data_IF_612696005293
#
_entry.id   IF_612696005293
#
_cell.length_a   1.000
_cell.length_b   1.000
_cell.length_c   1.000
_cell.angle_alpha   90.00
_cell.angle_beta   90.00
_cell.angle_gamma   90.00
#
_symmetry.space_group_name_H-M   'P 1'
#
loop_
_entity.id
_entity.type
_entity.pdbx_description
1 polymer ?
#
# COMPACT_ATOMS: atom_id res chain seq x y z
N UNK A 1 -10.62 6.38 17.44
CA UNK A 1 -10.88 4.54 17.16
C UNK A 1 -9.69 4.05 16.89
N UNK A 2 -9.40 3.03 18.19
CA UNK A 2 -8.56 2.04 17.52
C UNK A 2 -8.32 1.09 16.39
N UNK A 3 -7.67 0.69 15.26
CA UNK A 3 -7.98 -0.23 14.57
C UNK A 3 -8.88 -1.24 14.31
N UNK A 4 -9.43 -1.19 13.33
CA UNK A 4 -10.60 -2.74 13.28
C UNK A 4 -9.59 -3.88 13.51
N UNK A 5 -8.33 -4.11 13.13
CA UNK A 5 -7.33 -5.17 13.30
C UNK A 5 -6.53 -5.14 14.40
N UNK A 6 -6.40 -3.82 15.40
CA UNK A 6 -5.73 -3.98 16.49
C UNK A 6 -7.00 -4.56 17.63
N UNK A 7 -8.13 -4.45 17.52
CA UNK A 7 -9.41 -4.76 18.39
C UNK A 7 -9.54 -6.29 18.33
N UNK A 8 -9.45 -6.70 16.76
CA UNK A 8 -9.37 -8.09 16.60
C UNK A 8 -8.51 -9.08 17.02
N UNK A 9 -6.93 -8.17 17.00
CA UNK A 9 -5.81 -9.02 17.46
C UNK A 9 -5.62 -8.89 19.29
N UNK A 10 -6.12 -8.30 19.80
CA UNK A 10 -6.51 -7.59 21.27
C UNK A 10 -7.40 -9.03 21.71
N UNK A 11 -8.25 -9.09 20.70
CA UNK A 11 -9.43 -10.03 21.63
C UNK A 11 -8.67 -11.36 21.65
N UNK A 12 -8.07 -11.71 20.34
CA UNK A 12 -7.49 -13.09 19.67
C UNK A 12 -6.21 -13.68 21.30
N UNK A 13 -6.07 -12.30 22.04
CA UNK A 13 -4.93 -12.70 23.00
C UNK A 13 -5.38 -12.11 24.20
N UNK A 14 -6.77 -12.18 24.27
CA UNK A 14 -7.64 -11.93 25.70
C UNK A 14 -7.57 -12.90 26.50
N UNK A 15 -8.08 -14.35 26.04
CA UNK A 15 -7.50 -15.29 26.85
C UNK A 15 -6.36 -15.88 27.13
N UNK A 16 -5.23 -15.35 26.62
CA UNK A 16 -3.59 -15.45 27.30
C UNK A 16 -3.27 -14.54 28.08
N UNK A 17 -4.15 -13.74 28.27
CA UNK A 17 -3.80 -12.55 29.33
C UNK A 17 -4.54 -12.41 30.34
N UNK A 18 -3.86 -13.05 31.09
CA UNK A 18 -4.10 -13.25 32.91
C UNK A 18 -4.68 -11.91 33.01
N UNK A 19 -6.19 -11.83 33.87
CA UNK A 19 -7.30 -10.92 34.28
C UNK A 19 -7.37 -9.78 33.70
N UNK A 20 -7.61 -9.80 32.10
CA UNK A 20 -7.94 -9.18 31.20
C UNK A 20 -9.23 -8.53 31.26
N UNK A 21 -9.53 -7.50 31.26
CA UNK A 21 -10.65 -6.06 31.10
C UNK A 21 -10.70 -5.35 29.86
N UNK A 22 -11.60 -4.86 29.67
CA UNK A 22 -11.39 -3.75 28.90
C UNK A 22 -12.67 -2.85 29.71
N UNK A 23 -11.38 -1.83 29.69
CA UNK A 23 -11.85 -0.68 30.61
C UNK A 23 -13.29 0.61 29.86
N UNK A 24 -12.41 1.06 28.49
CA UNK A 24 -13.15 1.72 27.04
C UNK A 24 -12.75 1.23 26.22
N UNK A 25 -13.43 1.60 25.38
CA UNK A 25 -12.49 2.01 23.70
C UNK A 25 -11.82 1.92 23.49
N UNK A 26 -10.65 0.98 23.10
CA UNK A 26 -8.88 1.13 22.72
C UNK A 26 -8.06 1.57 24.40
N UNK A 27 -8.81 1.25 25.72
CA UNK A 27 -8.37 0.97 27.02
C UNK A 27 -8.63 -0.54 27.42
N UNK A 28 -7.55 -1.13 27.77
CA UNK A 28 -7.79 -2.53 28.37
C UNK A 28 -6.75 -2.60 28.92
N UNK A 29 -6.67 -3.42 30.17
CA UNK A 29 -6.66 -3.61 31.38
C UNK A 29 -5.85 -5.24 31.73
N UNK A 30 -4.96 -5.63 32.18
CA UNK A 30 -4.97 -7.10 32.41
C UNK A 30 -3.10 -6.80 33.42
N UNK A 31 -2.95 -8.34 33.27
CA UNK A 31 -2.17 -8.49 34.20
C UNK A 31 -0.76 -8.92 33.38
N UNK A 32 0.30 -8.56 33.32
CA UNK A 32 1.44 -8.09 32.59
C UNK A 32 2.11 -9.49 32.63
N UNK A 33 2.08 -10.35 31.31
CA UNK A 33 2.63 -11.41 31.05
C UNK A 33 4.16 -11.56 30.78
N UNK A 34 4.89 -10.42 30.84
CA UNK A 34 5.97 -10.11 30.63
C UNK A 34 7.03 -10.33 32.26
N UNK A 35 6.45 -9.54 33.03
CA UNK A 35 6.97 -9.34 34.45
C UNK A 35 6.77 -10.68 35.56
N UNK A 36 5.05 -10.99 34.80
CA UNK A 36 4.52 -11.78 35.78
C UNK A 36 3.63 -10.62 37.13
N UNK A 37 3.69 -9.03 37.02
CA UNK A 37 3.45 -8.00 37.85
C UNK A 37 3.38 -8.79 38.93
N UNK A 38 2.70 -8.16 40.44
CA UNK A 38 3.22 -8.34 41.47
C UNK A 38 3.54 -9.73 42.15
N UNK A 39 4.12 -10.48 42.74
CA UNK A 39 4.27 -11.56 43.15
C UNK A 39 3.38 -11.70 44.24
N UNK A 40 3.14 -10.45 45.39
CA UNK A 40 2.50 -10.82 46.65
C UNK A 40 1.37 -10.67 46.31
N UNK A 41 0.82 -10.22 45.37
CA UNK A 41 -0.73 -10.12 44.54
C UNK A 41 -1.34 -10.75 43.44
N UNK A 42 -2.09 -11.65 43.63
CA UNK A 42 -2.11 -12.27 42.16
C UNK A 42 -3.65 -11.39 41.92
N UNK A 43 -4.03 -10.63 42.36
CA UNK A 43 -4.96 -9.48 41.81
C UNK A 43 -4.71 -8.32 41.55
N UNK A 44 -3.92 -8.11 41.26
CA UNK A 44 -3.09 -7.01 40.31
C UNK A 44 -2.98 -6.99 39.30
N UNK A 45 -3.58 -5.81 37.88
CA UNK A 45 -3.25 -6.07 36.83
C UNK A 45 -2.78 -4.50 36.52
N UNK A 46 -1.43 -4.98 36.18
CA UNK A 46 -0.92 -3.31 36.07
C UNK A 46 -0.26 -2.86 34.42
N UNK A 47 -0.60 -4.16 33.31
CA UNK A 47 -0.73 -4.15 32.00
C UNK A 47 -1.61 -3.49 31.70
N UNK A 48 -1.32 -2.40 30.88
CA UNK A 48 -2.45 -1.37 29.78
C UNK A 48 -1.93 -1.97 27.89
N UNK A 49 -3.11 -1.86 27.54
CA UNK A 49 -3.27 -1.61 26.35
C UNK A 49 -3.58 -0.54 25.99
N UNK A 50 -3.27 0.61 25.60
CA UNK A 50 -3.91 2.22 25.51
C UNK A 50 -3.74 2.57 23.80
N UNK A 51 -4.56 3.21 23.67
CA UNK A 51 -4.81 3.97 22.60
C UNK A 51 -4.06 5.05 22.35
N UNK A 52 -3.09 5.66 21.26
CA UNK A 52 -2.74 6.98 21.58
C UNK A 52 -2.36 6.99 19.77
N UNK A 53 -3.33 8.46 19.32
CA UNK A 53 -3.63 8.75 18.01
C UNK A 53 -4.28 7.41 17.14
N UNK A 54 -3.43 6.86 15.97
CA UNK A 54 -3.99 5.60 15.45
C UNK A 54 -3.72 4.17 15.56
N UNK A 55 -2.79 4.34 16.78
CA UNK A 55 -2.24 2.96 17.05
C UNK A 55 -2.11 2.87 18.49
N UNK A 56 -2.40 1.17 18.73
CA UNK A 56 -2.28 0.78 20.41
C UNK A 56 -1.21 0.52 20.80
N UNK A 57 -1.11 1.00 22.07
CA UNK A 57 0.62 0.75 22.68
C UNK A 57 0.07 -0.01 24.12
N UNK A 58 1.43 -0.82 24.34
CA UNK A 58 1.54 -1.66 25.20
C UNK A 58 2.26 -0.57 26.45
N UNK A 59 2.07 -0.35 28.13
CA UNK A 59 2.35 -0.36 29.26
C UNK A 59 2.12 -0.82 30.14
N UNK A 60 3.47 -1.27 31.27
CA UNK A 60 3.04 -1.89 32.56
C UNK A 60 3.84 -1.00 33.28
N UNK A 61 2.87 -0.97 34.85
CA UNK A 61 3.52 0.36 35.41
C UNK A 61 4.00 -0.73 36.50
N UNK A 62 4.75 -2.03 36.48
CA UNK A 62 4.88 -2.45 37.48
C UNK A 62 6.89 -2.51 36.69
N UNK A 63 6.82 -3.48 35.42
CA UNK A 63 8.33 -2.87 35.28
C UNK A 63 8.87 -2.13 34.34
N UNK A 64 7.34 -0.61 34.47
CA UNK A 64 7.76 0.55 33.75
C UNK A 64 8.06 -0.23 31.72
N UNK A 65 8.22 -1.57 31.64
CA UNK A 65 8.13 -1.52 29.94
C UNK A 65 6.99 -0.80 29.39
N UNK A 66 7.44 0.04 28.24
CA UNK A 66 6.62 0.58 26.80
C UNK A 66 7.06 0.46 25.58
N UNK A 67 5.86 -0.43 24.81
CA UNK A 67 6.17 -0.47 23.65
C UNK A 67 5.09 -0.25 22.68
N UNK A 68 5.10 -0.70 21.64
CA UNK A 68 3.88 -0.79 20.44
C UNK A 68 3.11 -2.07 20.64
N UNK A 69 1.98 -2.17 20.06
CA UNK A 69 1.45 -3.13 20.30
C UNK A 69 1.90 -4.46 19.44
N UNK A 70 2.33 -3.89 18.09
CA UNK A 70 2.65 -4.85 17.65
C UNK A 70 4.66 -5.49 18.12
N UNK A 71 5.09 -5.11 18.30
CA UNK A 71 6.04 -4.90 19.33
C UNK A 71 5.55 -6.22 20.59
N UNK A 72 5.05 -5.88 21.15
CA UNK A 72 4.54 -6.67 22.44
C UNK A 72 4.26 -8.17 21.75
N UNK A 73 3.24 -7.85 20.81
CA UNK A 73 2.79 -9.12 19.99
C UNK A 73 4.22 -10.14 19.83
N UNK A 74 5.54 -9.55 18.69
CA UNK A 74 6.10 -10.20 18.51
C UNK A 74 7.12 -10.64 19.65
N UNK A 75 6.97 -10.18 20.80
CA UNK A 75 7.50 -10.62 21.93
C UNK A 75 6.70 -11.55 23.04
N UNK A 76 5.00 -11.83 22.70
CA UNK A 76 4.54 -12.66 23.49
C UNK A 76 4.63 -13.75 22.43
N UNK A 77 4.10 -13.70 20.97
CA UNK A 77 3.66 -14.52 19.85
C UNK A 77 3.96 -14.18 18.69
N UNK A 78 5.14 -14.80 18.11
CA UNK A 78 5.96 -14.57 16.65
C UNK A 78 4.98 -14.67 15.90
N UNK A 79 3.89 -15.90 15.93
CA UNK A 79 3.01 -16.19 14.48
C UNK A 79 1.99 -15.11 14.62
N UNK A 80 1.34 -15.34 15.56
CA UNK A 80 0.51 -13.90 15.93
C UNK A 80 0.98 -12.68 15.17
N UNK A 81 1.77 -12.25 15.74
CA UNK A 81 2.55 -11.21 15.37
C UNK A 81 2.78 -11.23 13.78
N UNK A 82 3.11 -12.53 12.65
CA UNK A 82 3.69 -12.59 11.07
C UNK A 82 2.14 -11.95 10.90
N UNK A 83 0.82 -12.85 11.32
CA UNK A 83 -0.29 -12.51 10.64
C UNK A 83 -1.07 -11.27 10.85
N UNK A 84 -0.65 -10.47 12.13
CA UNK A 84 -1.11 -9.08 12.44
C UNK A 84 -0.77 -8.23 11.37
N UNK A 85 1.06 -8.27 11.22
CA UNK A 85 1.84 -7.98 10.71
C UNK A 85 1.21 -7.54 9.00
N UNK A 86 0.88 -9.07 8.45
CA UNK A 86 0.58 -9.35 6.72
C UNK A 86 -0.84 -8.43 6.77
N UNK A 87 -2.24 -8.88 8.26
CA UNK A 87 -3.11 -8.18 7.98
C UNK A 87 -2.95 -6.58 8.09
N UNK A 88 -2.45 -5.98 8.44
CA UNK A 88 -2.12 -4.49 8.83
C UNK A 88 -1.66 -3.69 7.61
N UNK A 89 -0.43 -4.59 6.70
CA UNK A 89 -0.12 -4.37 5.45
C UNK A 89 -1.17 -4.16 4.36
N UNK A 90 -2.22 -5.50 4.58
CA UNK A 90 -3.41 -5.80 2.89
C UNK A 90 -4.27 -4.16 3.45
N UNK A 91 -4.31 -4.02 4.64
CA UNK A 91 -5.34 -2.70 4.68
C UNK A 91 -4.67 -1.39 4.58
N UNK A 92 -3.26 -1.79 4.01
CA UNK A 92 -2.54 -0.32 3.43
C UNK A 92 -2.46 0.60 5.16
N UNK A 93 -2.60 0.36 6.07
CA UNK A 93 -2.34 0.56 7.53
C UNK A 93 -0.85 -0.08 7.80
N UNK A 94 0.56 0.42 6.87
CA UNK A 94 1.34 -0.02 7.39
C UNK A 94 2.11 1.45 8.47
N UNK A 95 2.77 0.42 9.45
CA UNK A 95 3.05 1.21 10.87
C UNK A 95 4.17 2.96 10.54
N UNK A 96 3.56 3.97 10.64
CA UNK A 96 4.60 4.86 10.66
C UNK A 96 6.00 4.68 11.64
N UNK A 97 7.27 4.10 11.14
CA UNK A 97 8.18 4.25 11.90
C UNK A 97 9.24 2.76 10.82
N UNK A 98 8.40 2.42 10.16
CA UNK A 98 9.25 1.39 9.04
C UNK A 98 10.21 2.78 8.23
N UNK A 99 11.41 3.03 8.28
CA UNK A 99 12.33 3.64 7.04
C UNK A 99 12.29 2.33 5.97
N UNK A 100 10.91 1.67 5.42
CA UNK A 100 11.49 0.97 4.38
C UNK A 100 10.83 3.06 2.81
N UNK A 101 12.48 2.57 2.59
CA UNK A 101 12.66 3.86 1.48
C UNK A 101 11.24 3.11 0.39
N UNK A 102 10.70 4.36 -0.02
CA UNK A 102 9.94 4.29 -0.84
C UNK A 102 9.97 3.07 -2.22
N UNK A 103 9.53 2.34 -2.58
CA UNK A 103 9.99 1.33 -3.82
C UNK A 103 9.95 2.89 -4.99
N UNK A 104 11.21 2.71 -5.50
CA UNK A 104 11.67 3.67 -6.94
C UNK A 104 11.18 2.76 -7.81
N UNK A 105 10.01 2.59 -8.29
CA UNK A 105 9.52 2.40 -9.50
C UNK A 105 10.40 2.85 -10.55
N UNK A 106 11.66 2.78 -11.08
CA UNK A 106 12.43 3.07 -12.22
C UNK A 106 11.13 2.59 -13.24
N UNK A 107 10.42 3.27 -13.64
CA UNK A 107 9.69 3.36 -14.81
C UNK A 107 10.84 3.86 -15.80
N UNK A 108 11.77 2.91 -16.22
CA UNK A 108 12.60 3.03 -17.75
C UNK A 108 11.51 3.80 -18.73
N UNK A 109 11.25 4.96 -18.99
CA UNK A 109 10.68 5.30 -19.98
C UNK A 109 10.88 5.32 -20.76
N UNK A 110 10.57 4.57 -22.11
CA UNK A 110 11.06 3.82 -23.66
C UNK A 110 11.65 5.50 -23.74
N UNK A 111 12.69 5.08 -24.07
CA UNK A 111 13.93 5.89 -24.88
C UNK A 111 13.44 5.92 -26.49
N UNK A 112 12.45 6.71 -26.55
CA UNK A 112 11.68 6.75 -28.11
C UNK A 112 12.75 7.04 -29.00
N UNK A 113 14.48 7.19 -28.91
CA UNK A 113 15.77 7.38 -30.17
C UNK A 113 14.81 7.26 -31.27
N UNK A 114 14.28 6.34 -31.77
CA UNK A 114 14.44 6.23 -33.19
C UNK A 114 13.22 7.67 -34.02
N UNK A 115 14.51 8.52 -34.43
CA UNK A 115 14.19 9.22 -35.35
C UNK A 115 12.59 8.58 -36.36
N UNK A 116 11.98 9.53 -36.44
CA UNK A 116 10.67 8.67 -37.37
C UNK A 116 11.30 9.06 -38.53
N UNK A 117 11.11 7.67 -39.09
CA UNK A 117 11.78 7.48 -40.97
C UNK A 117 11.01 7.15 -41.29
N UNK A 118 9.54 7.80 -41.02
CA UNK A 118 8.67 7.73 -42.64
C UNK A 118 8.47 8.93 -42.93
N UNK A 119 8.35 8.97 -44.61
CA UNK A 119 7.88 10.10 -45.25
C UNK A 119 6.78 10.82 -44.48
N UNK A 120 6.94 12.30 -44.85
CA UNK A 120 5.74 12.90 -44.65
C UNK A 120 5.25 13.30 -45.52
N UNK A 121 3.63 13.22 -45.35
CA UNK A 121 2.76 13.58 -46.14
C UNK A 121 2.72 14.63 -47.43
N UNK A 122 3.37 15.94 -47.10
CA UNK A 122 4.03 17.19 -47.65
C UNK A 122 4.72 16.88 -48.59
N UNK A 123 5.81 15.69 -48.27
CA UNK A 123 7.11 14.91 -48.76
C UNK A 123 6.64 14.27 -50.11
N UNK A 124 4.89 13.56 -50.43
CA UNK A 124 4.43 12.77 -51.27
C UNK A 124 3.99 13.40 -52.63
N UNK A 125 4.10 12.59 -53.39
CA UNK A 125 3.42 12.91 -54.36
C UNK A 125 1.84 13.49 -54.81
N UNK A 126 1.46 14.53 -55.17
CA UNK A 126 -0.13 14.89 -55.61
C UNK A 126 -0.96 13.61 -55.86
N UNK A 127 -0.27 12.73 -56.52
CA UNK A 127 -0.69 11.79 -57.18
C UNK A 127 -1.38 10.51 -56.42
N UNK A 128 -0.54 10.73 -55.06
CA UNK A 128 -0.71 9.86 -53.89
C UNK A 128 -1.40 9.46 -53.23
N UNK A 129 -2.22 8.51 -52.47
CA UNK A 129 -3.55 7.98 -52.09
C UNK A 129 -3.73 8.74 -50.95
N UNK A 130 -2.87 8.37 -50.08
CA UNK A 130 -2.71 9.13 -48.33
C UNK A 130 -2.84 10.53 -48.60
N UNK A 131 -2.61 11.61 -49.47
CA UNK A 131 -2.45 13.01 -49.99
C UNK A 131 -3.62 13.05 -50.49
N UNK A 132 -4.39 12.54 -51.40
CA UNK A 132 -5.38 12.78 -51.66
C UNK A 132 -6.50 12.87 -50.79
N UNK A 133 -6.52 11.46 -49.75
CA UNK A 133 -7.53 11.52 -48.86
C UNK A 133 -7.83 12.68 -47.78
N UNK A 134 -6.54 13.40 -47.58
CA UNK A 134 -6.50 14.26 -46.55
C UNK A 134 -7.01 15.51 -47.43
N UNK A 135 -6.54 15.84 -48.12
CA UNK A 135 -6.83 16.87 -49.55
C UNK A 135 -8.90 16.49 -49.46
N UNK A 136 -9.39 15.34 -49.54
CA UNK A 136 -10.70 15.52 -49.90
C UNK A 136 -11.31 15.70 -48.68
N UNK A 137 -10.67 15.29 -47.43
CA UNK A 137 -11.13 15.70 -46.06
C UNK A 137 -11.03 16.85 -45.43
N UNK A 138 -10.81 17.73 -46.26
CA UNK A 138 -10.49 19.40 -46.40
C UNK A 138 -9.45 19.90 -44.74
N UNK A 139 -8.52 18.77 -45.29
CA UNK A 139 -6.94 19.09 -44.04
C UNK A 139 -6.35 20.25 -44.59
N UNK A 140 -6.43 21.19 -44.06
CA UNK A 140 -5.86 22.15 -44.49
C UNK A 140 -4.15 21.96 -44.59
N UNK A 141 -3.25 22.22 -45.48
CA UNK A 141 -2.31 22.30 -45.95
C UNK A 141 -1.14 22.53 -44.91
N UNK A 142 -0.96 23.44 -44.24
CA UNK A 142 -0.04 23.59 -43.20
C UNK A 142 0.01 22.35 -42.40
N UNK A 143 -0.78 21.40 -41.98
CA UNK A 143 -1.02 20.01 -41.46
C UNK A 143 -0.51 19.17 -41.74
N UNK A 144 -0.23 19.03 -43.62
CA UNK A 144 0.38 17.85 -43.64
C UNK A 144 2.02 17.89 -43.38
N UNK A 145 2.60 18.91 -43.57
CA UNK A 145 4.46 18.90 -42.88
C UNK A 145 4.06 18.03 -41.13
N UNK A 146 3.30 18.21 -41.15
CA UNK A 146 3.42 17.41 -39.13
C UNK A 146 2.51 15.46 -39.66
N UNK A 147 2.08 15.49 -40.29
CA UNK A 147 2.08 13.92 -40.86
C UNK A 147 2.58 13.27 -41.57
N UNK A 148 2.40 11.74 -41.01
CA UNK A 148 3.53 10.84 -41.44
C UNK A 148 3.06 9.69 -42.19
N UNK A 149 3.22 9.18 -43.27
CA UNK A 149 2.52 7.86 -43.99
C UNK A 149 3.21 6.50 -43.85
N UNK A 150 2.61 5.61 -43.31
CA UNK A 150 3.27 4.17 -43.23
C UNK A 150 2.30 3.81 -44.18
N UNK A 151 3.35 2.31 -44.96
CA UNK A 151 2.32 1.03 -45.58
C UNK A 151 1.85 0.36 -44.56
N UNK A 152 1.98 0.45 -43.32
CA UNK A 152 2.06 -0.86 -42.24
C UNK A 152 0.65 -0.60 -41.77
N UNK A 153 -0.29 -1.17 -42.00
CA UNK A 153 -2.26 -1.30 -41.33
C UNK A 153 -1.76 -2.15 -39.88
N UNK A 154 -1.55 -1.23 -38.63
CA UNK A 154 -1.57 -1.75 -37.98
C UNK A 154 -3.13 -2.06 -36.99
N UNK A 155 -3.47 -4.00 -37.19
CA UNK A 155 -4.44 -4.41 -36.77
C UNK A 155 -4.49 -4.43 -35.23
N UNK A 156 -4.06 -3.41 -34.53
CA UNK A 156 -4.61 -3.44 -33.41
C UNK A 156 -5.61 -3.40 -32.42
N UNK A 157 -6.61 -3.01 -33.82
CA UNK A 157 -8.17 -2.94 -33.16
C UNK A 157 -8.78 -4.56 -33.23
N UNK A 158 -8.09 -5.16 -33.76
CA UNK A 158 -8.91 -6.98 -33.57
C UNK A 158 -8.76 -7.64 -32.63
N UNK A 159 -7.68 -6.91 -31.75
CA UNK A 159 -7.86 -7.73 -30.28
C UNK A 159 -8.82 -7.70 -29.21
N UNK A 160 -9.87 -7.20 -29.68
CA UNK A 160 -11.03 -7.16 -28.25
C UNK A 160 -12.03 -7.46 -28.96
N UNK A 161 -12.23 -8.05 -30.17
CA UNK A 161 -13.56 -9.01 -30.78
C UNK A 161 -13.48 -10.17 -30.44
N UNK A 162 -13.42 -11.06 -29.47
CA UNK A 162 -13.17 -12.45 -29.01
C UNK A 162 -13.49 -12.42 -28.02
#
# INVERSE_FOLDING_TARGET
>A
MPSYIDTKYVNLLSSRLPLFKRKNEGLYNFRCPLCGDSQKSKTKARGYFYQKRTDLFYRCHNCGKSTTFSNFLKELDGELYKDYSLERYKDGVTGKGQNTPDPEFKVEKPKFDTKINLPRISELDDTHFAKKYLVNRSIPPQFLNYLYYTAVSYTHLRAHET
#
